data_IF_244308488035
#
_entry.id   IF_244308488035
#
_cell.length_a   1.000
_cell.length_b   1.000
_cell.length_c   1.000
_cell.angle_alpha   90.00
_cell.angle_beta   90.00
_cell.angle_gamma   90.00
#
_symmetry.space_group_name_H-M   'P 1'
#
loop_
_entity.id
_entity.type
_entity.pdbx_description
1 polymer ?
#
# COMPACT_ATOMS: atom_id res chain seq x y z
N UNK A 1 25.04 16.33 -31.45
CA UNK A 1 24.39 16.82 -30.80
C UNK A 1 24.76 16.14 -29.30
N UNK A 2 24.22 16.77 -28.03
CA UNK A 2 24.41 16.96 -27.04
C UNK A 2 23.38 15.77 -25.89
N UNK A 3 23.57 14.73 -25.78
CA UNK A 3 22.81 13.32 -25.08
C UNK A 3 22.57 14.01 -24.53
N UNK A 4 20.86 14.00 -24.37
CA UNK A 4 20.25 14.62 -23.32
C UNK A 4 20.55 13.89 -21.78
N UNK A 5 21.00 14.82 -20.46
CA UNK A 5 21.10 13.95 -19.40
C UNK A 5 20.14 12.97 -18.80
N UNK A 6 20.51 11.34 -18.44
CA UNK A 6 19.27 10.39 -17.56
C UNK A 6 18.45 11.41 -17.18
N UNK A 7 18.69 12.05 -16.15
CA UNK A 7 18.11 12.83 -14.82
C UNK A 7 17.19 13.96 -15.85
N UNK A 8 17.61 14.48 -16.81
CA UNK A 8 16.31 15.56 -17.67
C UNK A 8 15.78 14.67 -18.85
N UNK A 9 15.89 13.40 -19.24
CA UNK A 9 14.49 12.50 -19.93
C UNK A 9 13.80 12.21 -18.88
N UNK A 10 14.22 11.95 -17.56
CA UNK A 10 13.19 11.38 -16.53
C UNK A 10 12.43 12.68 -16.15
N UNK A 11 12.84 13.63 -15.82
CA UNK A 11 12.38 15.00 -15.84
C UNK A 11 11.15 15.24 -16.53
N UNK A 12 11.20 15.41 -17.97
CA UNK A 12 10.80 15.71 -18.64
C UNK A 12 9.58 14.45 -19.42
N UNK A 13 9.93 13.02 -18.91
CA UNK A 13 8.97 12.19 -18.77
C UNK A 13 8.09 12.46 -17.94
N UNK A 14 8.22 13.02 -16.90
CA UNK A 14 7.38 13.64 -15.65
C UNK A 14 6.41 14.67 -15.93
N UNK A 15 7.12 15.83 -16.51
CA UNK A 15 6.27 16.85 -16.87
C UNK A 15 4.64 16.62 -17.61
N UNK A 16 4.46 15.36 -17.68
CA UNK A 16 2.86 15.20 -18.46
C UNK A 16 2.05 13.87 -17.45
N UNK A 17 0.90 14.96 -16.85
CA UNK A 17 0.19 14.06 -16.13
C UNK A 17 -0.59 12.73 -15.94
N UNK A 18 -0.42 12.84 -17.50
CA UNK A 18 -0.99 11.21 -18.04
C UNK A 18 0.16 10.39 -17.81
N UNK A 19 1.33 10.51 -18.13
CA UNK A 19 2.59 9.61 -17.47
C UNK A 19 2.60 9.48 -16.11
N UNK A 20 2.83 10.55 -15.36
CA UNK A 20 1.97 10.35 -14.07
C UNK A 20 1.20 9.05 -13.67
N UNK A 21 0.10 9.43 -14.33
CA UNK A 21 -1.01 8.60 -13.35
C UNK A 21 -0.75 7.11 -13.86
N UNK A 22 -0.34 7.03 -15.07
CA UNK A 22 0.21 5.61 -15.60
C UNK A 22 1.42 5.01 -14.53
N UNK A 23 2.05 6.02 -14.07
CA UNK A 23 3.32 4.94 -13.20
C UNK A 23 2.78 5.13 -11.77
N UNK A 24 1.62 6.00 -11.58
CA UNK A 24 1.19 5.63 -10.17
C UNK A 24 0.03 4.36 -10.32
N UNK A 25 -0.60 4.15 -11.70
CA UNK A 25 -1.15 2.66 -11.68
C UNK A 25 -0.52 1.41 -11.38
N UNK A 26 0.27 1.61 -12.28
CA UNK A 26 1.05 -0.01 -12.34
C UNK A 26 1.72 0.16 -11.31
N UNK A 27 1.94 1.15 -10.46
CA UNK A 27 2.65 1.10 -9.02
C UNK A 27 1.58 0.23 -7.85
N UNK A 28 0.70 0.55 -8.22
CA UNK A 28 -0.77 0.58 -7.30
C UNK A 28 -1.33 -0.91 -7.87
N UNK A 29 -1.33 -1.65 -8.93
CA UNK A 29 -1.93 -2.66 -9.53
C UNK A 29 -1.13 -3.88 -9.87
N UNK A 30 -0.09 -3.38 -10.30
CA UNK A 30 1.20 -4.20 -10.67
C UNK A 30 1.40 -4.25 -12.13
N UNK A 31 1.65 -5.31 -13.00
CA UNK A 31 1.93 -5.14 -14.43
C UNK A 31 0.63 -5.43 -14.75
N UNK A 32 -0.05 -4.34 -16.00
CA UNK A 32 -1.30 -4.05 -16.42
C UNK A 32 -0.70 -3.61 -18.23
N UNK A 33 -1.74 -4.20 -18.57
CA UNK A 33 -1.44 -4.50 -20.36
C UNK A 33 -2.43 -2.70 -20.88
N UNK A 34 -1.87 -2.55 -22.21
CA UNK A 34 -2.19 -0.96 -22.60
C UNK A 34 -3.51 -1.10 -22.63
N UNK A 35 -4.98 -2.02 -22.60
CA UNK A 35 -5.98 -1.82 -22.39
C UNK A 35 -6.63 -2.11 -21.15
N UNK A 36 -6.02 -2.73 -19.91
CA UNK A 36 -5.95 -1.96 -18.58
C UNK A 36 -5.56 -1.09 -18.19
N UNK A 37 -4.65 -0.43 -18.49
CA UNK A 37 -4.51 0.98 -18.24
C UNK A 37 -5.26 2.19 -19.15
N UNK A 38 -5.31 2.10 -20.27
CA UNK A 38 -6.75 2.92 -20.74
C UNK A 38 -8.05 2.44 -20.03
N UNK A 39 -8.68 1.58 -19.36
CA UNK A 39 -9.61 1.25 -19.05
C UNK A 39 -10.10 2.08 -17.73
N UNK A 40 -8.59 1.83 -16.89
CA UNK A 40 -8.76 2.16 -15.40
C UNK A 40 -8.62 3.61 -15.30
N UNK A 41 -7.91 4.75 -16.43
CA UNK A 41 -7.70 5.59 -16.47
C UNK A 41 -8.79 6.15 -16.96
N UNK A 42 -9.62 5.33 -17.28
CA UNK A 42 -11.08 5.89 -17.86
C UNK A 42 -10.79 6.80 -19.26
N UNK A 43 -9.70 6.41 -20.30
CA UNK A 43 -9.80 6.91 -21.81
C UNK A 43 -10.00 6.40 -22.64
N UNK A 44 -11.11 7.26 -23.32
CA UNK A 44 -12.05 6.62 -24.56
C UNK A 44 -10.68 5.91 -25.20
N UNK A 45 -10.86 4.95 -25.99
CA UNK A 45 -9.99 4.06 -27.01
C UNK A 45 -10.23 4.96 -28.52
N UNK A 46 -10.95 5.44 -28.84
CA UNK A 46 -11.48 5.46 -30.12
C UNK A 46 -10.59 7.40 -29.91
N UNK A 47 -10.20 7.98 -29.34
CA UNK A 47 -9.99 9.50 -29.32
C UNK A 47 -8.58 9.08 -28.89
N UNK A 48 -8.25 8.64 -27.61
CA UNK A 48 -6.80 8.86 -26.96
C UNK A 48 -6.06 7.43 -27.41
N UNK A 49 -6.02 6.31 -28.07
CA UNK A 49 -5.22 5.60 -28.54
C UNK A 49 -3.87 5.73 -28.93
N UNK A 50 -3.64 6.69 -29.77
CA UNK A 50 -2.48 6.59 -30.50
C UNK A 50 -1.76 7.66 -29.54
N UNK A 51 -2.59 8.72 -29.20
CA UNK A 51 -1.53 9.54 -27.76
C UNK A 51 -1.27 8.36 -26.85
N UNK A 52 -1.53 7.58 -26.56
CA UNK A 52 -1.31 6.62 -25.40
C UNK A 52 -0.31 6.21 -25.62
N UNK A 53 -0.25 5.64 -26.63
CA UNK A 53 1.27 4.73 -26.75
C UNK A 53 2.16 5.23 -27.06
N UNK A 54 1.69 6.93 -27.27
CA UNK A 54 3.24 7.65 -26.99
C UNK A 54 3.28 7.67 -25.80
N UNK A 55 2.88 8.01 -24.87
CA UNK A 55 2.84 8.00 -23.53
C UNK A 55 4.21 7.06 -22.73
N UNK A 56 3.16 5.58 -22.83
CA UNK A 56 3.88 4.53 -22.93
C UNK A 56 5.49 4.24 -23.59
N UNK A 57 5.62 4.89 -24.80
CA UNK A 57 6.54 4.92 -25.19
C UNK A 57 8.02 5.59 -24.61
N UNK A 58 7.59 6.90 -24.48
CA UNK A 58 8.42 7.77 -23.66
C UNK A 58 8.77 7.27 -22.23
N UNK A 59 7.58 7.24 -21.90
CA UNK A 59 7.98 6.12 -20.19
C UNK A 59 9.25 4.61 -20.72
N UNK A 60 8.94 4.26 -21.65
CA UNK A 60 9.80 2.96 -21.87
C UNK A 60 11.11 3.34 -21.74
N UNK A 61 11.33 4.58 -22.84
CA UNK A 61 12.79 5.51 -23.54
C UNK A 61 13.13 5.84 -22.38
N UNK A 62 12.84 6.71 -21.29
CA UNK A 62 13.28 6.98 -20.01
C UNK A 62 13.53 6.05 -19.22
N UNK A 63 13.24 4.46 -19.00
CA UNK A 63 13.89 3.41 -18.47
C UNK A 63 13.01 3.23 -17.30
N UNK A 64 11.56 3.80 -16.97
CA UNK A 64 11.06 3.91 -16.05
C UNK A 64 9.54 2.57 -16.23
N UNK A 65 9.52 2.38 -17.40
CA UNK A 65 8.58 1.30 -17.30
C UNK A 65 9.26 0.56 -18.63
N UNK A 66 9.13 -1.32 -18.50
CA UNK A 66 9.26 -1.94 -19.21
C UNK A 66 7.67 -2.86 -19.60
N UNK A 67 7.83 -3.79 -20.49
CA UNK A 67 6.59 -4.50 -21.26
C UNK A 67 7.48 -6.05 -21.12
N UNK A 68 6.69 -6.84 -20.86
CA UNK A 68 7.09 -8.61 -20.48
C UNK A 68 6.57 -8.88 -21.98
N UNK A 69 7.28 -9.09 -23.05
CA UNK A 69 6.87 -9.74 -24.22
C UNK A 69 5.86 -11.02 -24.13
N UNK A 70 5.58 -11.44 -23.48
CA UNK A 70 5.16 -12.78 -23.44
C UNK A 70 3.82 -12.35 -22.60
N UNK A 71 3.60 -11.80 -21.86
CA UNK A 71 1.76 -11.26 -21.47
C UNK A 71 1.25 -10.16 -22.24
N UNK A 72 2.73 -9.25 -22.76
CA UNK A 72 2.33 -8.13 -23.43
C UNK A 72 1.57 -6.80 -21.99
N UNK A 73 2.38 -6.80 -21.01
CA UNK A 73 2.05 -6.34 -19.57
C UNK A 73 3.14 -5.25 -19.32
N UNK A 74 2.65 -3.98 -19.07
CA UNK A 74 3.93 -3.36 -18.29
C UNK A 74 3.83 -3.13 -17.18
N UNK A 75 5.15 -3.15 -16.37
CA UNK A 75 5.49 -3.12 -15.73
C UNK A 75 6.64 -1.59 -14.93
N UNK A 76 7.21 -1.56 -13.46
CA UNK A 76 7.43 -0.74 -13.21
C UNK A 76 8.78 -0.94 -13.24
N UNK A 77 9.97 -0.49 -14.05
CA UNK A 77 11.52 -0.82 -13.61
C UNK A 77 11.99 -0.60 -11.83
N UNK A 78 13.20 -1.15 -11.23
CA UNK A 78 13.60 -0.19 -10.03
C UNK A 78 14.09 1.18 -10.55
N UNK A 79 13.98 2.12 -11.38
CA UNK A 79 13.98 3.68 -11.32
C UNK A 79 12.71 4.32 -11.24
N UNK A 80 12.06 2.93 -11.78
CA UNK A 80 10.44 4.11 -12.04
C UNK A 80 9.37 3.58 -10.74
N UNK A 81 9.96 2.39 -9.88
CA UNK A 81 9.21 2.76 -8.55
C UNK A 81 10.01 3.56 -7.78
N UNK A 82 11.02 3.80 -7.84
CA UNK A 82 12.01 5.34 -6.81
C UNK A 82 11.55 6.68 -7.77
N UNK A 83 11.34 6.42 -8.51
CA UNK A 83 10.59 8.33 -9.70
C UNK A 83 8.89 7.88 -8.67
N UNK A 84 8.43 7.03 -9.20
CA UNK A 84 7.13 6.67 -7.98
C UNK A 84 6.91 7.29 -7.12
N UNK A 85 7.28 6.54 -6.01
CA UNK A 85 8.21 7.23 -4.69
C UNK A 85 8.27 8.46 -4.50
N UNK A 86 9.07 8.94 -5.17
CA UNK A 86 9.80 10.31 -5.01
C UNK A 86 8.53 11.73 -5.72
N UNK A 87 7.53 10.70 -6.33
CA UNK A 87 6.43 11.81 -7.22
C UNK A 87 5.73 11.87 -6.32
N UNK A 88 5.16 10.92 -5.61
CA UNK A 88 4.29 10.41 -4.03
C UNK A 88 4.74 11.48 -3.05
N UNK A 89 6.21 12.08 -2.87
CA UNK A 89 6.57 12.01 -1.59
C UNK A 89 6.10 14.34 -2.39
N UNK A 90 6.78 14.27 -2.89
CA UNK A 90 6.38 15.57 -3.66
C UNK A 90 4.84 16.32 -3.33
N UNK A 91 3.99 15.41 -4.06
CA UNK A 91 2.42 15.33 -3.83
C UNK A 91 2.17 15.65 -2.10
N UNK A 92 2.81 14.63 -1.70
CA UNK A 92 2.65 14.95 -0.21
C UNK A 92 3.31 16.15 0.49
N UNK A 93 4.40 16.28 -0.07
CA UNK A 93 4.92 17.93 0.21
C UNK A 93 3.84 19.09 -0.21
N UNK A 94 3.53 19.37 -1.07
CA UNK A 94 2.74 20.12 -1.76
C UNK A 94 1.10 20.07 -1.30
N UNK A 95 0.85 18.94 -0.77
CA UNK A 95 -0.24 18.91 0.27
C UNK A 95 -0.45 19.50 2.09
N UNK A 96 0.84 19.26 1.99
CA UNK A 96 1.03 19.94 3.42
C UNK A 96 0.80 21.27 3.52
N UNK A 97 0.89 22.09 2.32
CA UNK A 97 0.40 23.40 2.47
C UNK A 97 -1.06 23.74 2.62
N UNK A 98 -1.41 22.49 1.76
CA UNK A 98 -3.29 23.28 1.81
C UNK A 98 -4.05 22.08 3.35
N UNK A 99 -3.42 22.14 4.63
CA UNK A 99 -4.08 21.96 5.38
C UNK A 99 -5.17 20.61 5.25
N UNK A 100 -4.67 19.68 4.58
CA UNK A 100 -5.63 18.40 4.56
C UNK A 100 -5.23 17.13 4.73
N UNK A 101 -5.53 16.68 6.07
CA UNK A 101 -4.67 15.41 6.53
C UNK A 101 -4.67 13.82 5.10
N UNK A 102 -3.97 13.71 4.49
CA UNK A 102 -3.60 12.52 3.38
C UNK A 102 -3.24 11.31 4.47
N UNK A 103 -3.93 10.16 3.32
CA UNK A 103 -3.41 8.98 3.74
C UNK A 103 -3.01 7.91 2.76
N UNK A 104 -2.18 7.28 2.80
CA UNK A 104 -1.00 6.37 1.73
C UNK A 104 -2.19 5.02 1.95
N UNK A 105 -2.99 4.51 0.92
CA UNK A 105 -4.05 3.40 1.17
C UNK A 105 -2.59 1.79 0.84
N UNK A 106 -3.44 1.13 1.45
CA UNK A 106 -2.96 -0.62 1.22
C UNK A 106 -2.24 -0.79 -0.71
N UNK A 107 -3.20 -0.02 -1.13
CA UNK A 107 -2.60 0.10 -3.09
C UNK A 107 -1.47 1.40 -2.92
N UNK A 108 -1.12 1.76 -2.43
CA UNK A 108 -0.13 2.37 -2.08
C UNK A 108 -0.28 4.02 -3.09
N UNK A 109 -1.84 4.20 -3.24
CA UNK A 109 -2.18 5.56 -3.46
C UNK A 109 -2.12 6.35 -2.50
N UNK A 110 -2.20 7.60 -2.41
CA UNK A 110 -2.48 9.18 -1.93
C UNK A 110 -3.73 9.63 -2.14
N UNK A 111 -4.62 9.71 -0.79
CA UNK A 111 -6.08 10.66 -1.04
C UNK A 111 -6.04 10.74 0.31
N UNK A 112 -7.27 12.12 0.20
CA UNK A 112 -7.24 12.82 1.24
C UNK A 112 -8.19 11.85 2.61
N UNK A 113 -8.17 11.97 3.45
CA UNK A 113 -8.34 11.51 5.08
C UNK A 113 -10.19 11.29 4.55
N UNK A 114 -10.79 10.33 4.49
CA UNK A 114 -12.20 9.96 4.69
C UNK A 114 -12.70 9.34 5.67
N UNK A 115 -12.95 9.90 6.46
CA UNK A 115 -13.85 8.51 7.82
C UNK A 115 -14.80 7.51 7.68
N UNK A 116 -15.58 7.48 6.40
CA UNK A 116 -16.77 6.58 6.41
C UNK A 116 -15.59 5.45 5.84
N UNK A 117 -14.36 5.40 5.23
CA UNK A 117 -14.08 4.43 5.02
C UNK A 117 -13.20 3.05 6.37
N UNK A 118 -12.82 4.02 7.59
CA UNK A 118 -13.35 3.58 8.95
C UNK A 118 -14.52 2.90 9.42
N UNK A 119 -15.34 3.82 8.81
CA UNK A 119 -16.89 2.97 9.19
C UNK A 119 -17.01 1.74 8.27
N UNK A 120 -16.76 1.47 7.50
CA UNK A 120 -16.63 0.60 6.17
C UNK A 120 -16.09 -0.61 6.84
N UNK A 121 -14.82 -0.14 7.07
CA UNK A 121 -13.73 -1.17 7.63
C UNK A 121 -14.23 -1.79 8.53
N UNK A 122 -14.52 -1.42 9.62
CA UNK A 122 -15.35 -1.64 11.28
C UNK A 122 -16.56 -2.43 11.14
N UNK A 123 -17.52 -2.10 10.18
CA UNK A 123 -18.78 -2.82 9.96
C UNK A 123 -18.38 -4.30 9.16
N UNK A 124 -17.78 -4.01 7.84
CA UNK A 124 -17.40 -5.12 6.73
C UNK A 124 -16.31 -5.99 7.42
N UNK A 125 -15.13 -5.66 8.53
CA UNK A 125 -14.30 -6.87 8.84
C UNK A 125 -14.53 -7.47 10.24
N UNK A 126 -15.67 -6.23 10.96
CA UNK A 126 -15.39 -6.74 12.19
C UNK A 126 -17.00 -6.80 12.75
N UNK A 127 -17.92 -6.91 11.98
CA UNK A 127 -19.75 -6.86 12.08
C UNK A 127 -19.89 -5.76 13.17
N UNK A 128 -19.18 -5.09 12.55
CA UNK A 128 -19.72 -3.64 13.94
C UNK A 128 -21.03 -3.46 13.40
N UNK A 129 -21.81 -3.20 14.11
CA UNK A 129 -22.94 -2.30 13.94
C UNK A 129 -22.70 -0.91 13.70
N UNK A 130 -23.34 -0.46 12.59
CA UNK A 130 -23.16 0.63 11.75
C UNK A 130 -23.27 2.03 13.04
N UNK A 131 -23.46 2.35 13.77
CA UNK A 131 -24.34 3.35 14.62
C UNK A 131 -22.86 3.69 15.54
N UNK A 132 -22.55 2.17 16.04
CA UNK A 132 -21.05 2.75 16.98
C UNK A 132 -19.87 2.56 15.78
N UNK A 133 -19.69 1.86 14.88
CA UNK A 133 -18.35 2.42 13.95
C UNK A 133 -18.71 3.94 13.62
N UNK A 134 -19.84 4.82 13.22
CA UNK A 134 -19.84 5.83 13.02
C UNK A 134 -19.59 6.90 14.46
N UNK A 135 -19.50 6.11 15.66
CA UNK A 135 -19.38 6.86 16.62
C UNK A 135 -17.58 6.62 17.25
N UNK A 136 -17.00 5.65 16.80
CA UNK A 136 -15.70 5.58 17.26
C UNK A 136 -14.67 6.13 15.75
N UNK A 137 -15.14 6.00 14.12
CA UNK A 137 -15.11 6.96 13.55
C UNK A 137 -14.40 8.42 13.75
N UNK A 138 -15.65 8.90 14.17
CA UNK A 138 -16.19 10.24 14.89
C UNK A 138 -14.59 10.29 15.40
N UNK A 139 -14.56 9.63 16.88
CA UNK A 139 -13.48 9.99 17.78
C UNK A 139 -12.18 10.25 17.21
N UNK A 140 -12.44 9.23 16.22
CA UNK A 140 -11.04 9.20 15.57
C UNK A 140 -10.65 9.91 14.66
N UNK A 141 -11.34 10.27 13.77
CA UNK A 141 -11.39 11.84 13.05
C UNK A 141 -10.89 12.98 13.90
N UNK A 142 -11.99 13.01 15.30
CA UNK A 142 -11.47 14.59 15.65
C UNK A 142 -10.07 14.20 16.71
N UNK A 143 -9.81 13.09 16.88
CA UNK A 143 -8.48 13.08 17.80
C UNK A 143 -6.82 12.92 16.46
N UNK A 144 -7.28 12.55 15.23
CA UNK A 144 -6.57 13.06 14.29
C UNK A 144 -6.37 14.29 14.04
N UNK A 145 -7.35 14.85 13.85
CA UNK A 145 -7.84 16.37 13.60
C UNK A 145 -6.81 17.19 14.63
N UNK A 146 -6.86 16.87 15.68
CA UNK A 146 -6.16 17.27 17.13
C UNK A 146 -4.71 17.11 16.88
N UNK A 147 -4.14 16.25 16.34
CA UNK A 147 -3.10 15.25 16.48
C UNK A 147 -2.06 16.86 15.67
N UNK A 148 -2.91 17.30 14.71
CA UNK A 148 -1.98 17.98 13.66
C UNK A 148 -1.30 16.91 12.77
N UNK A 149 -1.38 16.04 12.57
CA UNK A 149 -0.86 14.78 11.52
C UNK A 149 -1.52 14.90 10.32
N UNK A 150 -0.86 15.31 9.76
CA UNK A 150 -0.99 15.64 7.91
C UNK A 150 -0.82 14.48 7.20
N UNK A 151 -0.02 13.66 7.29
CA UNK A 151 -0.01 12.17 6.53
C UNK A 151 0.33 11.10 7.70
N UNK A 152 -0.62 10.09 6.84
CA UNK A 152 -0.82 8.52 7.63
C UNK A 152 -0.70 7.69 6.87
N UNK A 153 -0.12 5.95 7.00
CA UNK A 153 -0.06 5.03 6.27
C UNK A 153 -2.21 4.45 6.75
N UNK A 154 -2.82 4.03 6.05
CA UNK A 154 -4.27 3.12 6.82
C UNK A 154 -3.79 2.50 7.39
N UNK A 155 -2.44 1.50 7.31
CA UNK A 155 -1.90 0.65 8.51
C UNK A 155 -2.27 1.43 9.65
N UNK A 156 -1.37 2.69 9.98
CA UNK A 156 -1.32 3.58 11.36
C UNK A 156 -2.79 3.96 11.39
N UNK A 157 -3.49 4.52 10.31
CA UNK A 157 -4.62 4.80 10.96
C UNK A 157 -5.93 3.82 11.78
N UNK A 158 -5.67 2.43 11.33
CA UNK A 158 -6.19 1.04 11.74
C UNK A 158 -5.39 0.89 13.44
N UNK A 159 -4.36 1.13 13.66
CA UNK A 159 -3.82 1.07 14.77
C UNK A 159 -3.90 1.90 15.93
N UNK A 160 -4.62 3.45 15.35
CA UNK A 160 -5.14 4.59 16.19
C UNK A 160 -6.31 4.47 16.44
N UNK A 161 -7.18 3.58 15.16
CA UNK A 161 -8.69 2.67 15.92
C UNK A 161 -8.74 1.77 17.02
N UNK A 162 -7.52 0.73 16.37
CA UNK A 162 -7.53 -0.57 17.89
C UNK A 162 -7.39 0.57 18.63
N UNK A 163 -6.59 1.42 19.31
CA UNK A 163 -6.20 1.90 20.42
C UNK A 163 -7.54 2.52 20.55
N UNK A 164 -8.37 3.21 20.37
CA UNK A 164 -9.85 3.80 21.08
C UNK A 164 -10.33 2.67 20.87
N UNK A 165 -10.57 1.64 20.51
CA UNK A 165 -11.39 0.43 20.71
C UNK A 165 -10.86 -0.46 22.07
N UNK A 166 -9.66 -0.66 22.07
CA UNK A 166 -9.02 -0.78 23.58
C UNK A 166 -9.28 0.06 24.80
N UNK A 167 -9.34 1.17 24.24
CA UNK A 167 -9.87 2.24 25.26
C UNK A 167 -11.07 2.34 26.02
N UNK A 168 -12.27 2.03 24.74
CA UNK A 168 -13.75 1.28 25.15
C UNK A 168 -13.84 0.41 25.65
N UNK A 169 -13.34 -0.47 25.47
CA UNK A 169 -13.26 -1.99 26.43
C UNK A 169 -14.08 -2.78 25.47
N UNK A 170 -13.76 -2.03 23.66
CA UNK A 170 -14.34 -3.28 22.84
C UNK A 170 -12.83 -4.17 21.97
N UNK A 171 -12.96 -4.81 23.09
CA UNK A 171 -11.57 -5.61 22.61
C UNK A 171 -11.91 -7.13 21.91
N UNK A 172 -13.20 -7.16 21.84
CA UNK A 172 -13.57 -8.23 20.62
C UNK A 172 -14.27 -7.94 19.23
N UNK A 173 -13.83 -6.22 19.02
CA UNK A 173 -13.63 -5.59 17.67
C UNK A 173 -12.21 -5.91 17.50
N UNK A 174 -11.24 -5.16 18.32
CA UNK A 174 -9.65 -5.29 18.59
C UNK A 174 -9.84 -6.43 17.72
N UNK A 175 -9.54 -7.46 18.43
CA UNK A 175 -9.03 -8.47 17.88
C UNK A 175 -9.24 -9.35 16.52
N UNK A 176 -10.65 -8.81 16.22
CA UNK A 176 -10.70 -9.24 14.53
C UNK A 176 -9.74 -8.06 13.70
N UNK A 177 -9.64 -7.08 14.04
CA UNK A 177 -8.96 -6.01 13.17
C UNK A 177 -7.53 -5.97 13.05
N UNK A 178 -6.95 -7.00 14.40
CA UNK A 178 -5.50 -7.12 14.51
C UNK A 178 -5.40 -7.82 13.13
N UNK A 179 -3.74 -6.92 12.92
CA UNK A 179 -3.05 -7.42 11.39
C UNK A 179 -2.14 -8.77 12.32
N UNK A 180 -2.11 -9.60 11.37
CA UNK A 180 -1.04 -11.12 11.16
C UNK A 180 0.34 -10.34 10.59
N UNK A 181 1.13 -10.80 11.37
CA UNK A 181 2.40 -10.41 10.86
C UNK A 181 3.61 -10.49 11.80
N UNK A 182 5.14 -10.13 11.27
CA UNK A 182 6.41 -10.45 12.14
C UNK A 182 6.32 -8.40 12.41
N UNK A 183 7.20 -8.70 13.55
CA UNK A 183 7.78 -7.28 13.43
C UNK A 183 9.12 -7.17 12.66
N UNK A 184 9.37 -6.21 11.97
CA UNK A 184 10.21 -5.51 11.28
C UNK A 184 11.65 -6.25 11.79
N UNK A 185 12.05 -6.19 13.29
CA UNK A 185 13.07 -6.61 13.30
C UNK A 185 12.97 -7.80 13.40
N UNK A 186 12.08 -8.76 13.39
CA UNK A 186 12.51 -10.12 13.70
C UNK A 186 12.61 -10.76 12.23
N UNK A 187 11.83 -10.12 11.32
CA UNK A 187 12.04 -10.63 9.64
C UNK A 187 13.68 -9.91 9.50
N UNK A 188 13.98 -8.71 10.10
CA UNK A 188 15.55 -8.82 9.64
C UNK A 188 16.59 -9.87 10.30
N UNK A 189 16.53 -9.97 11.27
CA UNK A 189 17.12 -11.35 12.12
C UNK A 189 16.94 -12.63 11.04
N UNK A 190 16.29 -12.84 10.81
CA UNK A 190 15.65 -14.22 10.07
C UNK A 190 16.36 -13.89 8.51
N UNK A 191 16.09 -12.89 7.96
CA UNK A 191 16.95 -12.69 6.88
C UNK A 191 18.39 -12.65 6.72
N UNK A 192 19.02 -12.16 7.57
CA UNK A 192 20.78 -12.41 8.44
C UNK A 192 20.70 -13.32 8.51
N UNK A 193 20.00 -14.41 9.45
CA UNK A 193 20.36 -15.11 9.99
C UNK A 193 20.26 -16.72 8.57
N UNK A 194 19.07 -16.43 7.45
CA UNK A 194 19.26 -17.05 6.52
C UNK A 194 20.50 -16.84 5.37
N UNK A 195 20.76 -15.05 5.26
CA UNK A 195 21.61 -15.42 4.45
C UNK A 195 23.51 -15.73 5.23
N UNK A 196 23.48 -16.31 6.27
CA UNK A 196 24.59 -16.85 6.79
C UNK A 196 24.53 -18.80 6.76
N UNK A 197 23.57 -19.23 6.32
CA UNK A 197 23.43 -20.55 5.98
C UNK A 197 24.21 -20.82 4.63
N UNK A 198 24.52 -22.24 4.56
CA UNK A 198 25.66 -22.30 3.53
C UNK A 198 24.61 -22.41 1.75
N UNK A 199 23.06 -22.02 2.10
CA UNK A 199 22.40 -21.84 0.73
C UNK A 199 21.32 -21.11 0.91
N UNK A 200 21.85 -19.71 1.38
CA UNK A 200 20.48 -18.96 1.44
C UNK A 200 19.58 -18.92 0.30
N UNK A 201 18.41 -19.54 0.25
CA UNK A 201 17.32 -19.28 -0.72
C UNK A 201 16.54 -17.86 -0.14
N UNK A 202 16.09 -17.31 -1.09
CA UNK A 202 14.56 -16.71 -0.77
C UNK A 202 13.09 -17.30 0.04
N UNK A 203 13.00 -18.40 -0.76
CA UNK A 203 12.38 -19.64 -0.34
C UNK A 203 12.05 -19.75 1.32
N UNK A 204 13.08 -19.99 1.57
CA UNK A 204 13.55 -20.58 2.93
C UNK A 204 12.87 -19.13 3.73
N UNK A 205 13.45 -17.95 3.76
CA UNK A 205 12.68 -16.54 4.31
C UNK A 205 11.12 -16.92 4.37
N UNK A 206 10.37 -16.85 3.14
CA UNK A 206 9.41 -17.18 2.80
C UNK A 206 8.01 -18.02 3.39
N UNK A 207 9.41 -19.44 3.22
CA UNK A 207 8.62 -20.33 4.05
C UNK A 207 8.29 -19.92 5.84
N UNK A 208 9.18 -19.75 6.46
CA UNK A 208 10.09 -19.39 8.12
C UNK A 208 8.91 -17.56 8.38
N UNK A 209 8.65 -17.04 7.12
CA UNK A 209 7.77 -16.01 7.25
C UNK A 209 6.32 -16.30 7.13
N UNK A 210 6.20 -17.14 6.65
CA UNK A 210 4.51 -17.43 6.25
C UNK A 210 3.86 -18.44 6.88
N UNK A 211 4.58 -19.52 7.67
CA UNK A 211 4.35 -20.20 8.83
C UNK A 211 4.33 -19.52 10.11
N UNK A 212 5.03 -18.40 10.61
CA UNK A 212 4.60 -17.82 11.43
C UNK A 212 3.61 -16.84 11.46
N UNK A 213 2.85 -16.06 10.07
CA UNK A 213 2.01 -15.49 10.05
C UNK A 213 0.54 -16.83 9.83
N UNK A 214 0.53 -17.88 9.45
CA UNK A 214 -0.30 -18.87 9.63
C UNK A 214 -0.43 -19.53 10.99
N UNK A 215 0.87 -19.34 11.77
CA UNK A 215 0.47 -20.13 13.26
C UNK A 215 -0.34 -18.68 14.08
N UNK A 216 0.38 -17.60 13.78
CA UNK A 216 -0.66 -16.55 14.26
C UNK A 216 -2.03 -16.46 14.00
N UNK A 217 -2.71 -16.71 12.78
CA UNK A 217 -4.01 -16.81 12.54
C UNK A 217 -4.61 -18.22 12.96
N UNK A 218 -3.64 -19.10 13.26
CA UNK A 218 -4.54 -20.53 13.87
C UNK A 218 -4.82 -20.27 15.42
N UNK A 219 -3.64 -19.46 16.54
CA UNK A 219 -3.97 -19.19 17.62
C UNK A 219 -5.13 -18.48 17.55
N UNK A 220 -5.32 -17.02 16.76
CA UNK A 220 -6.26 -16.55 16.91
C UNK A 220 -7.55 -16.69 16.52
N UNK A 221 -8.17 -17.49 15.63
CA UNK A 221 -9.42 -17.47 14.74
C UNK A 221 -9.31 -19.13 15.08
N UNK A 222 -8.67 -19.80 14.65
CA UNK A 222 -9.08 -21.30 14.44
C UNK A 222 -8.83 -22.21 15.96
N UNK A 223 -7.96 -21.84 16.31
CA UNK A 223 -7.63 -22.69 17.82
C UNK A 223 -8.80 -22.49 18.90
N UNK A 224 -9.73 -23.60 19.82
CA UNK A 224 -10.15 -22.75 20.93
C UNK A 224 -8.96 -22.10 21.70
N UNK A 225 -9.27 -21.28 22.06
CA UNK A 225 -8.50 -20.23 23.08
C UNK A 225 -8.01 -21.06 24.39
N UNK A 226 -8.46 -22.32 24.88
CA UNK A 226 -7.71 -22.84 25.68
C UNK A 226 -6.71 -23.67 25.36
N UNK A 227 -6.57 -24.47 23.57
CA UNK A 227 -5.62 -24.83 23.54
C UNK A 227 -4.56 -23.78 22.66
N UNK A 228 -5.08 -22.58 22.24
CA UNK A 228 -3.97 -21.37 21.96
C UNK A 228 -3.18 -21.19 23.05
N UNK A 229 -3.96 -20.65 24.32
CA UNK A 229 -3.26 -20.50 25.69
C UNK A 229 -2.25 -21.51 26.11
N UNK A 230 -2.64 -22.76 25.95
CA UNK A 230 -1.39 -24.14 26.04
C UNK A 230 -0.27 -23.93 25.21
N UNK A 231 -0.44 -23.50 23.93
CA UNK A 231 0.33 -23.72 23.04
C UNK A 231 1.34 -22.78 23.61
N UNK A 232 0.81 -21.53 23.61
CA UNK A 232 1.62 -20.12 23.89
C UNK A 232 2.83 -20.81 25.36
N UNK A 233 2.09 -21.32 26.15
CA UNK A 233 2.71 -21.72 27.67
C UNK A 233 3.89 -22.24 27.45
N UNK A 234 4.15 -23.00 26.27
CA UNK A 234 5.30 -24.42 26.18
C UNK A 234 4.46 -25.71 26.70
#
# INVERSE_FOLDING_TARGET
MREESPLESILSSLSNKTRIEILKLINREGPLSFTEIMEKLQMDPKIHAGKFGYHLKMLSESGLIASDESSGKYYLTSLGQEVSNFVYNIEDFVCKEKSEMLVRTSSLTIEPFDRKKIVEALVREANMPRRLADTISKEAEERLKKSQIRYLTAALIREFVNAILLEKGLEEYRHVLTRLGQPVYDVTITIKNTSKLGDPSPEIIHSIAGDAVLEEYMLLKVLPRTIADAHLCG
#
